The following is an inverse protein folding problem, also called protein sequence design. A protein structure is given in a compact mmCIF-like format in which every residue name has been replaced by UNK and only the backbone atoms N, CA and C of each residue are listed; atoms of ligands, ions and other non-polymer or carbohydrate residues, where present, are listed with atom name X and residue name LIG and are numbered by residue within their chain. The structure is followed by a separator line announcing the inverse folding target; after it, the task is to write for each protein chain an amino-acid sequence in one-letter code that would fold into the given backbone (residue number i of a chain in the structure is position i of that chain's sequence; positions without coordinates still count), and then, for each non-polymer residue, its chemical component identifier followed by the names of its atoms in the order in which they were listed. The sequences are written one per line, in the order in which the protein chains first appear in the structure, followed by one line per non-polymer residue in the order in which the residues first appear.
data_IF_215416763759
#
_entry.id   IF_215416763759
#
_cell.length_a   1.000
_cell.length_b   1.000
_cell.length_c   1.000
_cell.angle_alpha   90.00
_cell.angle_beta   90.00
_cell.angle_gamma   90.00
#
_symmetry.space_group_name_H-M   'P 1'
#
loop_
_entity.id
_entity.type
_entity.pdbx_description
1 polymer ?
#
# COMPACT_ATOMS: atom_id res chain seq x y z
N UNK A 1 -0.31 4.12 -10.59
CA UNK A 1 -1.71 4.24 -11.78
C UNK A 1 -2.62 5.04 -11.47
N UNK A 2 -2.87 6.09 -11.91
CA UNK A 2 -3.96 6.90 -12.06
C UNK A 2 -5.34 6.50 -11.00
N UNK A 3 -6.32 6.70 -10.59
CA UNK A 3 -7.46 6.22 -10.38
C UNK A 3 -8.46 6.15 -11.39
N UNK A 4 -8.29 6.88 -12.03
CA UNK A 4 -9.20 6.94 -13.47
C UNK A 4 -8.78 5.28 -14.68
N UNK A 5 -7.46 5.08 -14.59
CA UNK A 5 -6.94 3.95 -15.17
C UNK A 5 -7.55 2.59 -14.55
N UNK A 6 -7.82 2.73 -13.38
CA UNK A 6 -8.36 1.46 -12.35
C UNK A 6 -9.44 1.41 -12.69
N UNK A 7 -10.36 2.51 -12.54
CA UNK A 7 -11.72 2.78 -13.03
C UNK A 7 -11.90 2.16 -14.25
N UNK A 8 -11.26 2.31 -15.32
CA UNK A 8 -11.02 2.17 -16.56
C UNK A 8 -10.86 0.18 -16.70
N UNK A 9 -10.13 0.13 -15.65
CA UNK A 9 -10.19 -1.89 -15.88
C UNK A 9 -10.70 -2.59 -15.04
N UNK A 10 -12.32 -1.45 -14.23
CA UNK A 10 -13.19 -2.48 -13.69
C UNK A 10 -13.48 -3.71 -13.84
N UNK A 11 -13.71 -4.88 -13.13
CA UNK A 11 -14.28 -5.96 -13.72
C UNK A 11 -15.75 -6.15 -14.37
N UNK A 12 -16.46 -5.24 -13.51
CA UNK A 12 -17.82 -4.73 -14.22
C UNK A 12 -17.92 -3.93 -15.82
N UNK A 13 -17.14 -3.07 -15.48
CA UNK A 13 -17.11 -2.34 -17.20
C UNK A 13 -16.39 -3.75 -18.11
N UNK A 14 -15.14 -4.43 -17.99
CA UNK A 14 -15.11 -5.57 -18.69
C UNK A 14 -16.35 -6.51 -19.17
N UNK A 15 -17.14 -7.12 -17.84
CA UNK A 15 -18.33 -7.86 -18.24
C UNK A 15 -19.33 -6.78 -18.71
N UNK A 16 -19.34 -5.78 -18.70
CA UNK A 16 -20.54 -4.70 -19.65
C UNK A 16 -21.73 -4.48 -19.01
N UNK A 17 -21.66 -4.56 -17.66
CA UNK A 17 -22.34 -4.49 -16.95
C UNK A 17 -22.33 -3.06 -15.29
N UNK A 18 -23.45 -2.98 -14.89
CA UNK A 18 -23.24 -2.21 -13.47
C UNK A 18 -23.73 -3.32 -12.55
N UNK A 19 -23.76 -2.35 -11.29
CA UNK A 19 -22.72 -3.02 -10.07
C UNK A 19 -24.39 -3.93 -9.43
N UNK A 20 -25.31 -3.17 -9.95
CA UNK A 20 -26.75 -3.82 -9.38
C UNK A 20 -27.06 -4.87 -10.41
N UNK A 21 -26.69 -4.93 -11.55
CA UNK A 21 -27.17 -5.99 -12.51
C UNK A 21 -27.00 -7.30 -12.08
N UNK A 22 -28.16 -8.50 -12.34
CA UNK A 22 -27.84 -9.71 -11.65
C UNK A 22 -26.79 -10.87 -12.19
N UNK A 23 -26.52 -11.70 -11.40
CA UNK A 23 -25.78 -13.14 -11.58
C UNK A 23 -25.48 -13.54 -13.09
N UNK A 24 -27.24 -13.29 -13.74
CA UNK A 24 -27.74 -13.83 -14.84
C UNK A 24 -27.34 -12.77 -16.10
N UNK A 25 -27.37 -11.91 -16.10
CA UNK A 25 -26.78 -10.82 -16.77
C UNK A 25 -25.24 -10.89 -17.41
N UNK A 26 -24.89 -11.27 -16.22
CA UNK A 26 -23.17 -11.16 -16.18
C UNK A 26 -23.06 -12.72 -16.75
N UNK A 27 -23.74 -13.28 -16.53
CA UNK A 27 -23.80 -15.04 -16.92
C UNK A 27 -23.72 -15.09 -18.68
N UNK A 28 -24.69 -14.28 -18.59
CA UNK A 28 -25.06 -14.03 -20.57
C UNK A 28 -24.14 -13.21 -21.16
N UNK A 29 -23.85 -12.16 -20.64
CA UNK A 29 -22.76 -11.11 -21.09
C UNK A 29 -21.04 -12.26 -21.36
N UNK A 30 -20.85 -12.74 -20.36
CA UNK A 30 -19.97 -13.74 -20.61
C UNK A 30 -20.05 -14.60 -21.86
N UNK A 31 -20.64 -16.11 -21.96
CA UNK A 31 -20.81 -16.21 -22.63
C UNK A 31 -21.14 -15.46 -24.52
N UNK A 32 -21.97 -14.99 -24.48
CA UNK A 32 -21.93 -13.77 -25.63
C UNK A 32 -20.25 -13.22 -26.25
N UNK A 33 -19.53 -13.01 -25.32
CA UNK A 33 -18.35 -12.68 -25.12
C UNK A 33 -17.38 -13.22 -25.12
N UNK A 34 -17.45 -14.72 -24.93
CA UNK A 34 -16.73 -16.08 -25.12
C UNK A 34 -17.05 -16.50 -26.39
N UNK A 35 -18.20 -16.22 -26.90
CA UNK A 35 -18.40 -16.97 -28.33
C UNK A 35 -17.51 -15.94 -29.75
N UNK A 36 -17.64 -14.33 -28.86
CA UNK A 36 -17.14 -13.21 -29.99
C UNK A 36 -16.23 -13.70 -30.29
N UNK A 37 -15.14 -13.55 -29.26
CA UNK A 37 -13.48 -14.17 -29.01
C UNK A 37 -13.28 -14.97 -29.49
N UNK A 38 -13.99 -16.48 -29.59
CA UNK A 38 -13.54 -17.79 -30.23
C UNK A 38 -13.60 -17.30 -31.92
N UNK A 39 -14.01 -16.14 -32.16
CA UNK A 39 -14.22 -15.95 -33.58
C UNK A 39 -13.30 -14.83 -34.20
N UNK A 40 -12.38 -14.27 -33.21
CA UNK A 40 -11.41 -12.93 -33.41
C UNK A 40 -12.66 -11.24 -33.26
N UNK A 41 -13.60 -11.51 -32.82
CA UNK A 41 -14.39 -10.56 -32.17
C UNK A 41 -14.61 -10.05 -31.19
N UNK A 42 -14.81 -8.87 -30.99
CA UNK A 42 -15.17 -7.79 -29.60
C UNK A 42 -16.73 -7.68 -29.50
N UNK A 43 -16.79 -8.01 -28.15
CA UNK A 43 -18.23 -7.15 -28.23
C UNK A 43 -18.38 -5.74 -27.46
N UNK A 44 -19.08 -4.36 -28.29
CA UNK A 44 -19.40 -3.48 -27.60
C UNK A 44 -21.16 -3.49 -26.59
N UNK A 45 -20.64 -2.66 -25.59
CA UNK A 45 -21.58 -2.36 -24.56
C UNK A 45 -21.98 -1.21 -24.57
N UNK A 46 -23.43 -0.51 -24.21
CA UNK A 46 -22.95 0.96 -24.32
C UNK A 46 -22.84 1.76 -22.69
N UNK A 47 -22.46 0.50 -21.49
CA UNK A 47 -22.13 0.59 -20.14
C UNK A 47 -20.98 0.58 -20.50
N UNK A 48 -19.90 0.60 -21.14
CA UNK A 48 -18.79 0.49 -21.50
C UNK A 48 -17.99 2.38 -21.79
N UNK A 49 -18.69 2.88 -21.76
CA UNK A 49 -18.56 4.56 -21.92
C UNK A 49 -17.26 4.61 -22.12
N UNK A 50 -17.20 4.02 -23.70
CA UNK A 50 -15.84 4.72 -24.08
C UNK A 50 -15.74 6.03 -24.31
N UNK A 51 -16.50 6.97 -25.13
CA UNK A 51 -16.41 8.08 -24.75
C UNK A 51 -15.99 9.05 -23.59
N UNK A 52 -16.21 8.49 -22.57
CA UNK A 52 -16.07 9.01 -21.06
C UNK A 52 -14.37 8.67 -20.47
N UNK A 53 -14.12 7.18 -21.18
CA UNK A 53 -12.85 6.83 -20.75
C UNK A 53 -11.98 6.99 -22.06
N UNK A 54 -12.29 6.82 -23.11
CA UNK A 54 -11.31 7.19 -24.45
C UNK A 54 -10.49 6.19 -24.53
N UNK A 55 -10.88 4.80 -24.26
CA UNK A 55 -10.74 3.73 -24.98
C UNK A 55 -12.05 2.16 -24.41
N UNK A 56 -11.68 1.05 -25.39
CA UNK A 56 -12.37 0.64 -24.86
C UNK A 56 -12.26 -0.83 -24.23
N UNK A 57 -12.86 -1.05 -23.36
CA UNK A 57 -12.06 -2.28 -22.36
C UNK A 57 -11.57 -3.80 -23.03
N UNK A 58 -10.75 -3.98 -22.27
CA UNK A 58 -9.98 -5.11 -22.44
C UNK A 58 -10.57 -6.31 -22.18
N UNK A 59 -11.20 -7.24 -23.57
CA UNK A 59 -11.99 -8.37 -23.27
C UNK A 59 -11.41 -9.34 -24.40
N UNK A 60 -10.38 -9.40 -23.78
CA UNK A 60 -9.12 -10.75 -23.88
C UNK A 60 -10.06 -11.83 -23.42
N UNK A 61 -9.24 -12.92 -23.48
CA UNK A 61 -10.45 -14.25 -23.04
C UNK A 61 -9.77 -14.38 -21.42
N UNK A 62 -8.69 -13.72 -21.48
CA UNK A 62 -8.00 -13.87 -19.90
C UNK A 62 -8.51 -12.71 -18.87
N UNK A 63 -8.44 -11.29 -19.73
CA UNK A 63 -9.25 -10.32 -18.95
C UNK A 63 -10.55 -10.66 -18.78
N UNK A 64 -11.57 -11.46 -19.39
CA UNK A 64 -12.89 -11.85 -19.25
C UNK A 64 -12.56 -12.46 -18.55
N UNK A 65 -12.03 -13.96 -17.92
CA UNK A 65 -11.79 -14.75 -17.19
C UNK A 65 -11.87 -14.31 -15.49
N UNK A 66 -10.36 -13.28 -15.29
CA UNK A 66 -10.08 -12.53 -14.22
C UNK A 66 -11.33 -11.69 -13.94
N UNK A 67 -12.41 -10.97 -14.69
CA UNK A 67 -13.21 -9.92 -14.34
C UNK A 67 -14.51 -11.37 -13.71
N UNK A 68 -14.53 -12.15 -14.33
CA UNK A 68 -15.85 -13.68 -13.88
C UNK A 68 -15.55 -13.88 -12.82
N UNK A 69 -13.88 -14.27 -12.47
CA UNK A 69 -13.22 -14.64 -11.38
C UNK A 69 -13.58 -13.54 -10.05
N UNK A 70 -13.30 -12.27 -10.43
CA UNK A 70 -13.50 -11.15 -9.49
C UNK A 70 -14.73 -11.19 -9.04
N UNK A 71 -15.82 -10.94 -9.77
CA UNK A 71 -16.90 -10.61 -9.55
C UNK A 71 -18.03 -12.00 -8.83
N UNK A 72 -17.34 -13.15 -9.21
CA UNK A 72 -18.04 -14.59 -8.80
C UNK A 72 -18.37 -14.31 -7.10
N UNK A 73 -17.87 -13.80 -5.89
CA UNK A 73 -17.98 -13.74 -4.92
C UNK A 73 -18.60 -12.51 -4.37
N UNK A 74 -19.36 -12.57 -3.45
CA UNK A 74 -19.97 -11.14 -2.77
C UNK A 74 -19.23 -9.93 -2.74
N UNK A 75 -17.87 -10.94 -1.94
CA UNK A 75 -16.60 -9.56 -1.56
C UNK A 75 -16.67 -9.32 -2.94
N UNK A 76 -15.99 -9.99 -3.57
CA UNK A 76 -15.61 -9.16 -4.92
C UNK A 76 -16.27 -8.66 -5.97
N UNK A 77 -17.91 -8.61 -5.81
CA UNK A 77 -18.53 -7.72 -5.90
C UNK A 77 -18.93 -6.50 -5.49
N UNK A 78 -18.58 -6.54 -4.22
CA UNK A 78 -18.57 -5.13 -3.47
C UNK A 78 -17.20 -4.29 -3.27
N UNK A 79 -16.09 -5.37 -3.25
CA UNK A 79 -14.31 -4.73 -3.52
C UNK A 79 -15.10 -3.77 -4.67
N UNK A 80 -15.13 -4.37 -6.47
CA UNK A 80 -15.16 -3.71 -7.51
C UNK A 80 -16.52 -2.73 -7.33
N UNK A 81 -17.51 -2.94 -7.15
CA UNK A 81 -18.73 -2.54 -6.81
C UNK A 81 -18.40 -0.77 -6.01
N UNK A 82 -17.44 -0.50 -5.25
CA UNK A 82 -16.99 0.99 -4.88
C UNK A 82 -16.74 1.38 -5.80
N UNK A 83 -15.94 1.13 -6.64
CA UNK A 83 -15.12 2.18 -8.00
C UNK A 83 -16.49 1.50 -9.29
N UNK A 84 -17.92 1.65 -9.35
CA UNK A 84 -18.58 1.46 -10.99
C UNK A 84 -19.67 2.17 -10.00
N UNK A 85 -20.09 2.27 -11.95
CA UNK A 85 -22.05 2.80 -11.64
C UNK A 85 -23.13 2.28 -11.01
N UNK A 86 -23.84 2.20 -10.85
CA UNK A 86 -25.49 2.00 -10.77
C UNK A 86 -26.52 2.48 -11.59
N UNK A 87 -27.21 1.34 -12.21
CA UNK A 87 -28.76 1.86 -13.03
C UNK A 87 -29.64 1.16 -12.19
N UNK A 88 -30.47 1.95 -11.31
CA UNK A 88 -31.66 1.91 -10.51
C UNK A 88 -32.59 2.50 -11.50
N UNK A 89 -32.34 3.78 -11.14
CA UNK A 89 -33.51 4.72 -11.27
C UNK A 89 -33.47 5.13 -13.28
N UNK A 90 -34.50 5.66 -13.28
CA UNK A 90 -34.87 6.19 -14.48
C UNK A 90 -33.88 7.59 -15.25
N UNK A 91 -33.50 8.26 -13.87
CA UNK A 91 -32.58 9.03 -14.30
C UNK A 91 -30.82 8.94 -14.45
N UNK A 92 -30.63 7.51 -13.61
CA UNK A 92 -29.81 6.66 -13.91
C UNK A 92 -29.57 6.77 -14.98
N UNK A 93 -30.53 5.68 -15.65
CA UNK A 93 -30.61 5.17 -16.88
C UNK A 93 -30.21 6.29 -18.17
N UNK A 94 -30.88 7.32 -18.04
CA UNK A 94 -30.86 8.87 -18.76
C UNK A 94 -29.27 9.42 -18.85
N UNK A 95 -28.69 9.50 -17.61
CA UNK A 95 -27.39 10.29 -17.18
C UNK A 95 -26.59 9.31 -18.14
N UNK A 96 -26.60 8.07 -17.18
CA UNK A 96 -25.27 7.24 -17.78
C UNK A 96 -25.58 7.34 -19.63
N UNK A 97 -26.26 7.10 -20.00
CA UNK A 97 -26.59 7.08 -21.80
C UNK A 97 -25.74 8.73 -22.21
N UNK A 98 -25.95 9.53 -21.71
CA UNK A 98 -25.49 11.12 -21.82
C UNK A 98 -23.82 11.15 -21.43
N UNK A 99 -23.61 10.19 -20.27
CA UNK A 99 -22.27 10.33 -20.12
C UNK A 99 -21.19 9.18 -21.15
N UNK A 100 -22.30 8.48 -21.62
CA UNK A 100 -21.38 7.53 -22.75
C UNK A 100 -21.25 7.81 -23.52
N UNK A 101 -21.85 8.91 -24.36
CA UNK A 101 -21.62 9.72 -25.51
C UNK A 101 -20.84 10.82 -24.95
N UNK A 102 -20.13 11.05 -24.18
CA UNK A 102 -19.26 11.64 -23.85
C UNK A 102 -19.44 12.93 -23.45
N UNK A 103 -20.71 12.99 -22.92
CA UNK A 103 -20.67 14.32 -21.57
C UNK A 103 -19.42 14.22 -20.98
N UNK A 104 -19.54 16.05 -20.47
CA UNK A 104 -18.19 16.14 -19.13
C UNK A 104 -19.19 15.56 -17.87
N UNK A 105 -17.91 14.50 -16.99
CA UNK A 105 -18.32 14.02 -15.88
C UNK A 105 -18.94 15.00 -14.79
N UNK A 106 -18.47 16.19 -14.81
CA UNK A 106 -19.09 16.91 -14.11
C UNK A 106 -20.53 17.42 -14.55
N UNK A 107 -20.68 17.46 -15.79
CA UNK A 107 -22.18 18.14 -15.89
C UNK A 107 -23.11 17.20 -15.67
N UNK A 108 -22.73 15.65 -16.12
CA UNK A 108 -23.45 14.47 -16.04
C UNK A 108 -23.97 14.29 -14.05
N UNK A 109 -23.02 14.68 -13.31
CA UNK A 109 -23.24 15.16 -11.81
C UNK A 109 -24.30 15.93 -11.47
N UNK A 110 -23.80 16.72 -12.10
CA UNK A 110 -25.14 18.10 -11.59
C UNK A 110 -26.31 17.84 -11.92
N UNK A 111 -26.36 17.00 -13.03
CA UNK A 111 -27.92 16.23 -13.41
C UNK A 111 -28.39 15.62 -12.15
N UNK A 112 -27.59 14.89 -11.78
CA UNK A 112 -27.94 14.02 -10.44
C UNK A 112 -28.39 14.67 -9.08
N UNK A 113 -27.07 15.54 -9.28
CA UNK A 113 -26.98 16.91 -8.19
C UNK A 113 -28.79 17.09 -7.73
N UNK A 114 -29.25 17.78 -9.16
CA UNK A 114 -30.38 18.93 -9.14
C UNK A 114 -32.02 18.33 -9.14
N UNK A 115 -31.53 16.59 -9.22
CA UNK A 115 -32.79 15.77 -9.70
C UNK A 115 -33.31 15.03 -8.94
N UNK A 116 -32.08 14.55 -8.09
CA UNK A 116 -32.37 12.98 -7.44
C UNK A 116 -30.96 12.85 -6.40
N UNK A 117 -31.03 12.21 -5.15
CA UNK A 117 -30.48 12.43 -4.15
C UNK A 117 -30.83 10.81 -2.96
N UNK A 118 -30.21 9.96 -3.86
CA UNK A 118 -30.55 8.50 -3.40
C UNK A 118 -29.28 7.87 -3.70
N UNK A 119 -29.38 6.72 -3.07
CA UNK A 119 -28.16 5.90 -3.39
C UNK A 119 -27.36 5.55 -4.34
N UNK A 120 -28.42 4.96 -5.56
CA UNK A 120 -27.32 5.17 -7.04
C UNK A 120 -26.91 6.13 -7.35
N UNK A 121 -27.91 7.43 -7.30
CA UNK A 121 -27.27 9.16 -7.67
C UNK A 121 -26.10 9.13 -6.95
N UNK A 122 -25.83 9.83 -5.66
CA UNK A 122 -24.73 9.43 -4.78
C UNK A 122 -23.75 8.64 -5.58
N UNK A 123 -23.61 7.12 -5.73
CA UNK A 123 -22.76 6.08 -5.98
C UNK A 123 -22.28 7.09 -7.50
N UNK A 124 -22.75 7.61 -8.41
CA UNK A 124 -23.06 7.75 -9.88
C UNK A 124 -21.85 8.78 -9.94
N UNK A 125 -22.40 9.91 -9.24
CA UNK A 125 -22.02 11.14 -8.51
C UNK A 125 -20.40 11.37 -8.14
N UNK A 126 -20.20 10.15 -7.04
CA UNK A 126 -18.75 10.16 -6.99
C UNK A 126 -17.82 9.33 -7.80
N UNK A 127 -18.41 8.30 -8.76
CA UNK A 127 -18.14 8.17 -9.76
C UNK A 127 -17.73 9.31 -10.98
N UNK A 128 -17.94 9.94 -11.16
CA UNK A 128 -17.67 11.28 -11.39
C UNK A 128 -16.72 11.88 -10.96
N UNK A 129 -16.94 12.04 -9.80
CA UNK A 129 -15.56 13.27 -9.06
C UNK A 129 -14.61 12.18 -9.84
N UNK A 130 -14.25 10.77 -9.28
CA UNK A 130 -13.25 10.25 -9.55
C UNK A 130 -12.58 9.93 -10.76
N UNK A 131 -13.56 10.19 -12.00
CA UNK A 131 -12.75 9.86 -13.11
C UNK A 131 -12.38 11.40 -13.94
N UNK A 132 -12.25 12.52 -13.46
CA UNK A 132 -11.98 14.01 -13.39
C UNK A 132 -10.68 14.41 -13.23
N UNK A 133 -10.72 15.04 -12.49
CA UNK A 133 -9.31 16.19 -11.79
C UNK A 133 -9.36 15.63 -10.26
N UNK A 134 -8.07 15.40 -10.04
CA UNK A 134 -7.50 15.36 -8.63
C UNK A 134 -8.33 16.32 -7.83
N UNK A 135 -8.53 17.48 -7.74
CA UNK A 135 -9.33 18.90 -7.88
C UNK A 135 -10.67 18.90 -7.33
N UNK A 136 -11.51 17.41 -7.54
CA UNK A 136 -12.84 17.32 -7.42
C UNK A 136 -12.78 16.12 -5.92
N UNK A 137 -11.41 15.19 -5.74
CA UNK A 137 -11.28 14.31 -4.85
C UNK A 137 -11.96 14.50 -3.15
N UNK A 138 -11.80 16.16 -3.34
CA UNK A 138 -12.78 16.67 -1.47
C UNK A 138 -14.17 16.52 -1.72
N UNK A 139 -14.50 16.43 -3.05
CA UNK A 139 -16.19 16.26 -3.21
C UNK A 139 -16.69 14.82 -3.42
N UNK A 140 -15.80 13.63 -4.10
CA UNK A 140 -15.70 12.28 -3.86
C UNK A 140 -15.46 11.77 -2.57
N UNK A 141 -15.19 12.28 -1.94
CA UNK A 141 -14.91 11.71 -0.44
C UNK A 141 -15.92 12.47 0.81
N UNK A 142 -16.41 13.60 0.58
CA UNK A 142 -17.69 14.02 1.00
C UNK A 142 -19.42 13.02 0.41
N UNK A 143 -18.89 12.78 -0.81
CA UNK A 143 -20.14 11.93 -1.49
C UNK A 143 -20.52 10.85 -1.06
N UNK A 144 -18.57 10.13 -0.85
CA UNK A 144 -18.57 8.58 0.05
C UNK A 144 -19.08 8.56 1.30
N UNK A 145 -19.06 9.83 2.08
CA UNK A 145 -19.24 9.36 3.40
C UNK A 145 -20.68 9.72 3.68
N UNK A 146 -21.45 10.25 2.38
CA UNK A 146 -23.21 11.07 2.51
C UNK A 146 -23.65 9.28 2.46
N UNK A 147 -22.97 8.97 1.34
CA UNK A 147 -23.93 7.54 0.84
C UNK A 147 -23.61 6.10 1.75
N UNK A 148 -22.02 6.25 2.09
CA UNK A 148 -22.24 5.19 3.33
C UNK A 148 -22.69 5.53 4.77
N UNK A 149 -22.74 6.61 5.49
CA UNK A 149 -23.43 6.52 6.20
C UNK A 149 -25.28 7.04 6.26
N UNK A 150 -25.55 7.37 5.34
CA UNK A 150 -27.45 6.95 4.96
C UNK A 150 -27.65 5.75 4.66
N UNK A 151 -26.96 5.26 3.75
CA UNK A 151 -27.39 3.82 2.64
C UNK A 151 -26.25 2.60 2.35
N UNK A 152 -25.50 2.93 3.46
CA UNK A 152 -24.41 1.96 3.47
C UNK A 152 -24.81 0.37 3.45
N UNK A 153 -25.81 0.00 4.21
CA UNK A 153 -26.65 -1.24 4.35
C UNK A 153 -27.43 -1.99 2.84
N UNK A 154 -28.06 -0.92 2.57
CA UNK A 154 -28.68 -0.94 1.18
C UNK A 154 -27.37 -1.00 0.01
N UNK A 155 -26.57 -0.17 -0.25
CA UNK A 155 -24.98 -0.20 -0.92
C UNK A 155 -24.69 -1.65 -0.84
N UNK A 156 -24.21 -2.30 0.43
CA UNK A 156 -23.76 -3.84 0.37
C UNK A 156 -24.49 -4.87 0.02
N UNK A 157 -25.86 -4.30 0.63
CA UNK A 157 -26.89 -5.79 -0.27
C UNK A 157 -27.47 -5.94 -1.78
N UNK A 158 -27.03 -4.52 -2.30
CA UNK A 158 -27.52 -4.03 -3.96
C UNK A 158 -26.19 -4.49 -4.52
N UNK A 159 -24.70 -4.30 -4.41
CA UNK A 159 -23.78 -4.65 -4.73
C UNK A 159 -23.33 -6.10 -4.99
N UNK A 160 -23.38 -6.82 -3.38
CA UNK A 160 -22.69 -8.01 -3.44
C UNK A 160 -24.29 -9.26 -3.53
N UNK A 161 -25.28 -8.47 -4.42
CA UNK A 161 -26.30 -9.88 -4.96
C UNK A 161 -27.21 -10.31 -3.74
N UNK A 162 -27.37 -9.49 -2.41
CA UNK A 162 -28.44 -9.79 -1.08
C UNK A 162 -27.52 -10.07 -0.16
N UNK A 163 -26.04 -10.19 -0.10
CA UNK A 163 -25.39 -10.71 1.08
C UNK A 163 -24.90 -9.50 2.09
N UNK A 164 -24.51 -9.84 2.98
CA UNK A 164 -24.03 -8.86 4.10
C UNK A 164 -22.39 -9.04 4.29
N UNK A 165 -21.76 -8.91 3.42
CA UNK A 165 -20.46 -9.07 3.83
C UNK A 165 -19.12 -8.27 4.24
N UNK A 166 -19.65 -7.32 4.89
CA UNK A 166 -19.07 -6.19 5.34
C UNK A 166 -20.29 -5.54 6.16
N UNK A 167 -19.90 -5.09 7.28
CA UNK A 167 -20.92 -4.15 8.02
C UNK A 167 -20.49 -2.42 7.38
N UNK A 168 -21.37 -1.55 7.68
CA UNK A 168 -21.38 -0.33 7.02
C UNK A 168 -20.46 0.63 7.31
N UNK A 169 -20.15 0.41 8.79
CA UNK A 169 -18.66 1.33 9.12
C UNK A 169 -17.44 1.05 8.39
N UNK A 170 -17.72 -0.59 7.65
CA UNK A 170 -16.32 -0.63 6.66
C UNK A 170 -16.10 -0.56 5.18
N UNK A 171 -17.53 0.68 5.56
CA UNK A 171 -17.04 0.87 3.87
C UNK A 171 -15.83 2.07 3.31
N UNK A 172 -15.97 2.95 4.01
CA UNK A 172 -15.22 3.86 4.29
C UNK A 172 -13.42 3.92 4.39
N UNK A 173 -13.25 2.59 5.39
CA UNK A 173 -12.08 2.25 5.35
C UNK A 173 -11.87 1.09 4.38
N UNK A 174 -12.71 0.30 3.59
CA UNK A 174 -12.50 -0.15 2.16
C UNK A 174 -12.07 0.78 1.33
N UNK A 175 -13.18 1.92 0.93
CA UNK A 175 -12.56 2.74 -0.01
C UNK A 175 -11.22 3.08 0.07
N UNK A 176 -11.11 3.51 1.44
CA UNK A 176 -9.95 4.49 1.62
C UNK A 176 -8.78 3.88 1.18
N UNK A 177 -8.37 2.12 1.63
CA UNK A 177 -7.61 1.50 1.69
C UNK A 177 -7.16 1.07 -0.35
N UNK A 178 -8.31 1.03 -0.81
CA UNK A 178 -8.31 0.88 -2.48
C UNK A 178 -7.63 2.15 -3.05
N UNK A 179 -8.40 3.36 -2.40
CA UNK A 179 -7.44 4.47 -2.93
C UNK A 179 -5.79 4.40 -2.72
N UNK A 180 -5.16 4.14 -1.43
CA UNK A 180 -3.90 4.21 -1.21
C UNK A 180 -3.31 2.95 -2.00
N UNK A 181 -4.06 1.54 -2.08
CA UNK A 181 -3.39 0.88 -2.80
C UNK A 181 -2.48 1.04 -4.82
N UNK A 182 -3.82 1.66 -5.30
CA UNK A 182 -4.25 2.50 -6.59
C UNK A 182 -3.18 3.46 -6.48
N UNK A 183 -2.50 4.40 -5.92
CA UNK A 183 -2.00 5.64 -5.88
C UNK A 183 -0.79 5.39 -5.56
N UNK A 184 -0.69 4.14 -4.94
CA UNK A 184 1.02 3.05 -5.06
C UNK A 184 1.66 4.75 -4.34
N UNK A 185 1.72 5.14 -3.23
CA UNK A 185 2.30 6.00 -2.81
C UNK A 185 2.23 7.49 -3.78
N UNK A 186 1.44 8.22 -4.55
CA UNK A 186 1.27 8.89 -4.73
C UNK A 186 0.33 9.61 -4.44
N UNK A 187 -0.33 10.07 -3.19
CA UNK A 187 -1.59 10.42 -2.60
C UNK A 187 -1.57 11.78 -2.00
N UNK A 188 -0.62 12.80 -2.56
CA UNK A 188 -0.65 13.72 -2.20
C UNK A 188 -2.06 14.80 -2.38
N UNK A 189 -2.54 14.46 -3.86
CA UNK A 189 -3.79 15.02 -3.76
C UNK A 189 -5.28 14.34 -2.67
N UNK A 190 -5.00 13.05 -2.26
CA UNK A 190 -5.73 12.86 -1.07
C UNK A 190 -5.39 13.15 0.09
N UNK A 191 -4.06 13.36 0.22
CA UNK A 191 -4.03 14.58 2.02
C UNK A 191 -4.80 15.51 1.77
N UNK A 192 -4.67 16.37 0.57
CA UNK A 192 -5.43 17.45 0.53
C UNK A 192 -6.65 17.46 0.31
N UNK A 193 -7.37 16.83 -0.03
CA UNK A 193 -8.87 16.33 -0.32
C UNK A 193 -9.30 16.05 1.55
N UNK A 194 -8.83 15.10 2.23
CA UNK A 194 -8.66 14.61 3.66
C UNK A 194 -8.93 15.46 4.29
N UNK A 195 -7.59 16.66 4.42
CA UNK A 195 -7.62 17.71 5.09
C UNK A 195 -8.79 18.58 4.79
N UNK A 196 -9.29 18.91 3.56
CA UNK A 196 -10.34 20.07 3.20
C UNK A 196 -11.70 19.37 3.56
N UNK A 197 -12.02 18.21 3.98
CA UNK A 197 -13.18 17.77 4.42
C UNK A 197 -13.35 18.09 5.81
N UNK A 198 -11.76 17.71 6.58
CA UNK A 198 -12.40 18.50 8.40
C UNK A 198 -12.84 17.65 8.71
N UNK A 199 -13.15 16.18 9.02
CA UNK A 199 -13.65 15.26 9.66
C UNK A 199 -12.54 14.41 10.53
N UNK A 200 -12.56 13.97 11.59
CA UNK A 200 -11.25 13.71 12.05
C UNK A 200 -11.70 12.41 12.19
N UNK A 201 -12.59 11.62 11.63
CA UNK A 201 -13.06 10.02 11.83
C UNK A 201 -12.23 9.35 10.49
N UNK A 202 -12.64 10.38 8.93
CA UNK A 202 -12.09 10.34 7.87
C UNK A 202 -10.68 10.08 7.83
N UNK A 203 -10.05 11.19 8.64
CA UNK A 203 -8.65 11.34 8.94
C UNK A 203 -8.00 10.19 9.54
N UNK A 204 -8.45 9.82 10.47
CA UNK A 204 -8.19 8.80 11.58
C UNK A 204 -7.75 7.80 10.53
N UNK A 205 -9.27 7.62 9.68
CA UNK A 205 -9.07 6.25 8.99
C UNK A 205 -8.29 6.06 7.51
N UNK A 206 -7.98 7.38 7.39
CA UNK A 206 -6.92 7.65 5.93
C UNK A 206 -5.53 7.58 6.19
N UNK A 207 -5.29 7.57 7.74
CA UNK A 207 -3.80 7.31 8.69
C UNK A 207 -3.93 6.38 8.77
N UNK A 208 -4.38 5.31 9.24
CA UNK A 208 -4.28 3.60 9.16
C UNK A 208 -4.36 3.42 8.04
N UNK A 209 -5.25 3.42 6.90
CA UNK A 209 -5.04 2.95 5.44
C UNK A 209 -3.69 3.27 5.17
N UNK A 210 -3.36 4.25 5.08
CA UNK A 210 -1.67 4.26 4.87
C UNK A 210 -0.84 3.65 5.70
N UNK A 211 -0.93 3.68 7.15
CA UNK A 211 0.11 2.80 8.11
C UNK A 211 -0.43 1.67 6.91
N UNK A 212 -1.35 1.24 7.22
CA UNK A 212 -1.66 -0.50 6.63
C UNK A 212 -0.96 -1.21 5.40
N UNK A 213 -0.72 0.10 4.45
CA UNK A 213 -0.40 0.09 3.21
C UNK A 213 1.62 -0.26 3.09
N UNK A 214 1.85 0.85 3.79
CA UNK A 214 3.18 0.65 4.54
C UNK A 214 4.16 -0.57 4.89
N UNK A 215 3.10 -0.83 6.10
CA UNK A 215 3.60 -2.13 6.89
C UNK A 215 3.75 -3.27 5.72
N UNK A 216 2.37 -3.21 4.50
CA UNK A 216 2.59 -4.25 3.85
C UNK A 216 3.47 -4.34 2.57
N UNK A 217 4.20 -2.97 2.34
CA UNK A 217 5.07 -3.31 1.62
C UNK A 217 6.41 -3.72 2.13
N UNK A 218 6.24 -3.09 3.54
CA UNK A 218 7.43 -4.02 4.79
C UNK A 218 7.60 -4.98 4.64
N UNK A 219 6.56 -5.78 5.06
CA UNK A 219 6.29 -7.30 5.11
C UNK A 219 6.83 -8.02 3.95
N UNK A 220 6.25 -7.64 2.43
CA UNK A 220 6.54 -8.13 1.10
C UNK A 220 8.09 -7.67 1.05
N UNK A 221 9.22 -7.24 1.52
CA UNK A 221 10.35 -6.69 1.43
C UNK A 221 11.26 -7.75 2.12
N UNK A 222 10.32 -7.87 3.51
CA UNK A 222 11.25 -8.86 4.52
C UNK A 222 10.58 -10.28 3.86
N UNK A 223 9.66 -10.80 3.22
CA UNK A 223 9.54 -11.55 2.62
C UNK A 223 10.42 -12.22 1.68
N UNK A 224 10.65 -10.96 0.79
CA UNK A 224 11.44 -11.42 -0.05
C UNK A 224 12.87 -12.07 0.46
N UNK A 225 13.59 -11.19 1.61
CA UNK A 225 14.64 -11.40 1.99
C UNK A 225 15.41 -12.58 2.24
N UNK A 226 14.00 -13.09 3.13
CA UNK A 226 13.79 -14.39 3.92
C UNK A 226 13.72 -15.12 2.77
N UNK A 227 13.34 -15.27 1.90
CA UNK A 227 13.19 -16.39 0.64
C UNK A 227 13.66 -16.67 -0.12
N UNK A 228 14.69 -15.12 -0.63
CA UNK A 228 16.48 -15.36 -1.74
C UNK A 228 17.45 -16.24 -1.19
N UNK A 229 17.48 -17.28 -2.51
CA UNK A 229 18.21 -18.10 -2.20
C UNK A 229 19.66 -17.78 -1.75
N UNK A 230 20.34 -18.16 -0.90
CA UNK A 230 22.19 -17.65 -0.38
C UNK A 230 22.96 -18.51 -1.23
N UNK A 231 23.62 -18.37 -2.28
CA UNK A 231 24.88 -19.14 -2.65
C UNK A 231 26.39 -18.67 -2.02
N UNK A 232 26.46 -17.68 -1.69
CA UNK A 232 27.84 -16.95 -1.19
C UNK A 232 27.45 -16.34 0.04
N UNK A 233 28.44 -15.60 0.95
CA UNK A 233 28.77 -15.03 1.92
C UNK A 233 28.25 -13.90 1.41
N UNK A 234 28.92 -13.15 0.14
CA UNK A 234 28.25 -11.81 -0.17
C UNK A 234 27.08 -11.49 -0.20
N UNK A 235 25.98 -12.90 -0.54
CA UNK A 235 24.66 -12.50 -0.78
C UNK A 235 24.10 -12.16 0.27
N UNK A 236 24.65 -12.41 1.49
CA UNK A 236 24.16 -11.61 2.86
C UNK A 236 24.22 -10.17 2.48
N UNK A 237 25.14 -10.13 2.41
CA UNK A 237 25.29 -8.45 1.84
C UNK A 237 24.39 -7.70 1.17
N UNK A 238 24.48 -8.19 0.12
CA UNK A 238 23.39 -7.41 -1.46
C UNK A 238 21.75 -7.58 -0.61
N UNK A 239 21.62 -8.73 -0.06
CA UNK A 239 20.44 -9.36 0.26
C UNK A 239 20.00 -7.48 1.64
N UNK A 240 20.97 -8.04 2.56
CA UNK A 240 20.38 -6.71 3.76
C UNK A 240 20.73 -5.53 2.96
N UNK A 241 21.27 -4.86 2.15
CA UNK A 241 21.37 -3.78 1.34
C UNK A 241 20.01 -3.46 0.44
N UNK A 242 19.77 -4.08 -0.27
CA UNK A 242 18.53 -4.64 -0.97
C UNK A 242 16.81 -4.33 -0.06
N UNK A 243 16.91 -5.27 1.00
CA UNK A 243 16.10 -4.95 2.02
C UNK A 243 16.03 -3.62 2.63
N UNK A 244 17.22 -2.69 2.82
CA UNK A 244 17.64 -1.62 3.37
C UNK A 244 16.87 -0.42 2.59
N UNK A 245 17.86 -0.87 1.83
CA UNK A 245 16.62 0.23 0.21
C UNK A 245 15.49 0.05 0.09
N UNK A 246 14.74 -1.17 0.05
CA UNK A 246 13.74 -0.95 -0.35
C UNK A 246 12.49 -0.83 1.07
N UNK A 247 12.91 -1.11 1.91
CA UNK A 247 12.26 -0.45 3.57
C UNK A 247 12.07 0.94 3.84
N UNK A 248 13.26 1.87 3.75
CA UNK A 248 13.99 3.29 4.05
C UNK A 248 12.54 3.86 3.65
N UNK A 249 12.23 4.01 2.58
CA UNK A 249 11.11 5.19 2.59
C UNK A 249 9.44 4.55 3.10
N UNK A 250 9.69 3.51 3.37
CA UNK A 250 8.35 2.92 4.06
C UNK A 250 8.82 3.38 5.31
N UNK A 251 9.72 3.00 6.03
CA UNK A 251 9.83 3.23 7.42
C UNK A 251 9.76 4.42 7.76
N UNK A 252 10.31 5.57 7.16
CA UNK A 252 10.30 6.64 7.46
C UNK A 252 9.05 7.29 7.29
N UNK A 253 8.47 7.22 6.67
CA UNK A 253 6.28 7.57 6.13
C UNK A 253 5.93 6.67 7.61
N UNK A 254 6.10 5.01 7.88
CA UNK A 254 5.34 4.91 9.06
C UNK A 254 5.99 5.61 10.20
N UNK A 255 7.36 6.06 10.33
CA UNK A 255 7.58 6.78 11.71
C UNK A 255 7.12 8.43 11.73
N UNK A 256 6.90 9.10 10.96
CA UNK A 256 6.16 10.51 10.48
C UNK A 256 4.49 10.01 10.76
N UNK A 257 4.10 9.40 10.69
CA UNK A 257 2.59 8.87 10.65
C UNK A 257 2.54 8.58 12.25
N UNK A 258 3.56 8.06 12.58
CA UNK A 258 3.49 7.51 14.22
C UNK A 258 3.75 8.63 15.25
N UNK A 259 4.46 9.28 14.51
CA UNK A 259 4.80 10.68 15.61
C UNK A 259 3.83 11.56 15.37
N UNK A 260 2.82 11.90 14.58
CA UNK A 260 1.46 12.16 14.35
C UNK A 260 0.14 11.86 14.99
N UNK A 261 0.63 10.18 15.01
CA UNK A 261 -0.56 9.87 15.83
C UNK A 261 -0.10 8.20 16.77
N UNK A 262 0.46 8.94 17.58
CA UNK A 262 0.66 7.63 18.65
C UNK A 262 0.27 6.48 18.74
N UNK A 263 -1.20 5.54 18.55
CA UNK A 263 -1.24 4.50 18.15
C UNK A 263 -0.97 4.01 17.58
N UNK A 264 -0.42 4.21 17.17
CA UNK A 264 0.45 3.48 15.90
C UNK A 264 1.29 2.95 16.27
N UNK A 265 1.86 3.29 17.41
CA UNK A 265 3.51 2.52 18.02
C UNK A 265 3.68 1.57 17.85
N UNK A 266 2.69 0.21 18.20
CA UNK A 266 2.91 -1.37 18.26
C UNK A 266 3.09 -1.45 17.11
N UNK A 267 2.53 -1.25 16.64
CA UNK A 267 2.34 -1.73 15.04
C UNK A 267 3.50 -1.00 14.12
N UNK A 268 3.84 -0.35 14.29
CA UNK A 268 5.48 0.39 13.68
C UNK A 268 6.31 -0.57 14.54
N UNK A 269 6.10 -0.58 15.70
CA UNK A 269 7.41 -1.13 16.68
C UNK A 269 7.59 -2.55 16.13
N UNK A 270 6.59 -3.60 15.98
CA UNK A 270 6.80 -4.58 15.59
C UNK A 270 7.67 -4.73 13.86
N UNK A 271 7.35 -4.45 13.18
CA UNK A 271 7.43 -4.69 11.57
C UNK A 271 8.83 -3.60 11.47
N UNK A 272 8.83 -2.75 12.30
CA UNK A 272 10.29 -1.81 12.16
C UNK A 272 11.28 -2.98 12.49
N UNK A 273 11.20 -3.43 14.08
CA UNK A 273 11.60 -4.35 14.52
C UNK A 273 12.31 -5.44 13.48
N UNK A 274 11.03 -6.06 13.53
CA UNK A 274 11.68 -6.77 12.27
C UNK A 274 12.41 -6.90 11.07
N UNK A 275 11.96 -6.10 10.34
CA UNK A 275 13.08 -5.60 8.63
C UNK A 275 14.26 -5.33 9.33
N UNK A 276 14.47 -4.37 11.04
CA UNK A 276 15.91 -4.21 11.32
C UNK A 276 16.79 -5.51 11.63
N UNK A 277 15.68 -6.39 12.26
CA UNK A 277 16.39 -7.90 12.83
C UNK A 277 16.91 -8.74 11.40
N UNK A 278 16.25 -8.64 10.72
CA UNK A 278 16.52 -9.08 9.14
C UNK A 278 17.70 -8.60 8.45
N UNK A 279 18.19 -7.39 8.35
CA UNK A 279 19.31 -6.86 8.08
C UNK A 279 20.20 -6.96 8.90
N UNK A 280 20.46 -7.51 10.35
CA UNK A 280 21.06 -7.16 11.58
C UNK A 280 22.07 -8.94 11.35
N UNK A 281 21.13 -9.93 10.98
CA UNK A 281 21.34 -11.25 10.94
C UNK A 281 21.75 -11.21 9.28
N UNK A 282 21.94 -10.93 8.80
CA UNK A 282 22.37 -10.96 7.46
C UNK A 282 23.75 -10.49 7.33
N UNK A 283 23.60 -8.79 8.34
CA UNK A 283 25.17 -8.59 8.23
C UNK A 283 26.02 -9.20 9.07
N UNK A 284 25.82 -9.58 10.05
CA UNK A 284 26.25 -10.80 11.43
C UNK A 284 26.83 -11.80 10.60
N UNK A 285 26.19 -12.68 9.50
CA UNK A 285 26.56 -13.75 8.66
C UNK A 285 27.53 -13.56 7.69
N UNK A 286 27.37 -12.15 6.94
CA UNK A 286 28.45 -11.78 6.30
C UNK A 286 29.81 -11.42 6.66
N UNK A 287 29.56 -10.41 8.19
CA UNK A 287 30.78 -10.17 8.88
C UNK A 287 31.58 -11.57 9.26
N UNK A 288 31.22 -12.15 9.87
CA UNK A 288 31.52 -13.24 10.70
C UNK A 288 32.28 -14.13 9.84
N UNK A 289 32.24 -14.44 8.47
CA UNK A 289 32.93 -14.74 7.38
C UNK A 289 34.33 -13.99 6.70
N UNK A 290 33.72 -12.53 6.62
CA UNK A 290 34.69 -12.16 6.23
C UNK A 290 35.95 -11.62 6.87
N UNK A 291 35.82 -11.95 8.35
CA UNK A 291 36.57 -11.64 9.15
C UNK A 291 37.20 -9.74 9.49
N UNK A 292 37.50 -9.50 10.73
CA UNK A 292 37.76 -8.27 10.92
C UNK A 292 38.70 -7.25 10.12
N UNK A 293 40.02 -7.81 10.08
CA UNK A 293 40.73 -7.48 8.94
C UNK A 293 40.42 -7.46 7.51
N UNK A 294 39.77 -7.47 7.01
CA UNK A 294 38.99 -7.34 5.19
C UNK A 294 38.79 -5.54 5.31
N UNK A 295 38.84 -4.97 6.01
CA UNK A 295 38.72 -3.07 5.96
C UNK A 295 37.23 -2.84 5.49
N UNK A 296 36.15 -4.03 5.78
CA UNK A 296 34.78 -3.96 5.27
C UNK A 296 33.83 -3.35 6.41
N UNK A 297 34.75 -2.89 7.43
CA UNK A 297 33.62 -2.38 8.64
C UNK A 297 32.64 -1.55 8.34
N UNK A 298 33.13 -0.34 7.33
CA UNK A 298 32.25 0.51 6.95
C UNK A 298 30.84 0.07 5.77
N UNK A 299 31.06 -0.91 5.29
CA UNK A 299 30.04 -1.41 5.05
C UNK A 299 29.07 -1.85 5.75
N UNK A 300 29.49 -2.81 7.00
CA UNK A 300 28.27 -3.07 8.12
C UNK A 300 28.03 -2.03 8.72
N UNK A 301 28.91 -0.95 9.19
CA UNK A 301 28.74 -0.15 9.97
C UNK A 301 27.28 0.65 9.03
N UNK A 302 27.31 1.04 7.74
CA UNK A 302 26.05 1.37 6.98
C UNK A 302 24.67 0.85 7.41
N UNK A 303 24.88 -0.52 7.33
CA UNK A 303 23.56 -1.55 7.94
C UNK A 303 23.37 -1.61 9.76
N UNK A 304 24.17 -1.57 10.23
CA UNK A 304 23.65 -0.94 11.73
C UNK A 304 22.84 -0.04 11.90
N UNK A 305 23.66 1.46 11.81
CA UNK A 305 23.41 2.29 11.51
C UNK A 305 21.83 2.61 11.04
N UNK A 306 21.58 2.17 10.18
CA UNK A 306 20.17 2.28 9.45
C UNK A 306 19.15 1.25 10.16
N UNK A 307 19.61 0.32 11.13
CA UNK A 307 18.80 -0.58 12.25
C UNK A 307 18.95 0.26 13.46
N UNK A 308 19.89 1.42 13.94
CA UNK A 308 19.60 1.65 15.31
C UNK A 308 18.88 3.14 14.69
N UNK A 309 18.82 3.97 13.43
CA UNK A 309 17.82 4.52 13.60
C UNK A 309 16.20 4.29 12.99
N UNK A 310 16.41 2.87 12.86
CA UNK A 310 14.51 2.89 12.59
C UNK A 310 14.03 1.88 13.60
N UNK A 311 14.90 0.98 14.28
CA UNK A 311 14.64 0.15 15.45
C UNK A 311 13.45 1.18 16.22
N UNK A 312 12.60 0.84 16.64
CA UNK A 312 11.45 1.29 17.53
C UNK A 312 11.79 0.87 18.75
N UNK A 313 11.55 -0.33 19.16
CA UNK A 313 11.88 -0.54 20.67
C UNK A 313 13.62 -0.51 21.22
N UNK A 314 13.39 0.34 22.59
CA UNK A 314 14.59 0.53 23.49
C UNK A 314 15.77 -0.76 23.31
N UNK A 315 15.05 -2.26 23.59
CA UNK A 315 15.75 -2.76 23.95
C UNK A 315 16.61 -3.42 22.15
N UNK A 316 16.10 -3.09 21.22
CA UNK A 316 16.48 -3.21 19.72
C UNK A 316 17.51 -2.10 19.63
N UNK A 317 17.29 -1.10 19.96
CA UNK A 317 18.38 -0.39 19.46
C UNK A 317 19.43 -0.09 21.05
N UNK A 318 19.46 -0.66 21.54
CA UNK A 318 20.48 -0.95 22.07
C UNK A 318 21.39 -2.37 21.93
N UNK A 319 20.74 -3.19 21.28
CA UNK A 319 21.82 -3.81 20.69
C UNK A 319 22.20 -3.37 19.51
N UNK A 320 21.26 -2.69 18.49
CA UNK A 320 21.82 -1.77 17.90
C UNK A 320 23.48 -1.11 17.76
N UNK A 321 22.80 -0.64 19.02
CA UNK A 321 24.39 0.51 19.66
C UNK A 321 25.51 -0.47 20.25
N UNK A 322 24.88 -1.58 20.45
CA UNK A 322 26.09 -2.45 21.01
C UNK A 322 26.89 -3.27 19.99
N UNK A 323 26.40 -3.38 18.96
CA UNK A 323 26.99 -4.40 17.67
C UNK A 323 27.85 -3.09 16.69
N UNK A 324 26.94 -1.80 16.64
CA UNK A 324 28.00 -0.50 16.22
C UNK A 324 29.12 -0.38 17.10
N UNK A 325 29.61 -0.54 18.26
CA UNK A 325 30.71 -0.31 19.24
C UNK A 325 31.20 -1.14 19.14
N UNK A 326 31.28 -2.82 19.23
CA UNK A 326 31.58 -4.04 18.73
C UNK A 326 32.11 -3.29 17.37
N UNK A 327 31.65 -3.37 16.17
CA UNK A 327 32.19 -2.71 14.92
C UNK A 327 33.35 -1.65 14.57
N UNK A 328 33.11 -0.53 15.69
CA UNK A 328 33.92 0.30 15.41
C UNK A 328 35.45 0.29 16.90
N UNK A 329 35.41 -1.11 17.46
CA UNK A 329 36.29 -1.06 18.35
C UNK A 329 36.47 -0.24 19.30
N UNK A 330 35.01 -0.59 19.77
CA UNK A 330 34.96 1.14 21.38
C UNK A 330 34.29 0.12 22.23
N UNK A 331 34.70 0.51 23.22
CA UNK A 331 34.04 0.19 24.36
C UNK A 331 32.66 0.05 25.00
N UNK A 332 31.97 -0.55 25.23
CA UNK A 332 30.18 -0.65 25.13
C UNK A 332 29.69 0.71 26.27
N UNK A 333 30.60 1.17 26.70
CA UNK A 333 30.21 2.57 28.02
C UNK A 333 30.42 3.26 26.99
N UNK A 334 30.80 3.83 25.61
CA UNK A 334 31.49 5.30 25.20
C UNK A 334 30.13 5.54 24.50
N UNK A 335 29.53 6.55 24.26
CA UNK A 335 28.55 7.25 23.66
C UNK A 335 28.49 7.21 22.39
N UNK A 336 27.60 6.66 21.91
CA UNK A 336 27.95 6.30 19.88
C UNK A 336 27.81 7.46 18.56
N UNK A 337 27.35 8.90 19.54
CA UNK A 337 27.93 10.17 19.19
C UNK A 337 28.04 11.05 20.07
N UNK A 338 29.37 11.57 20.54
CA UNK A 338 29.62 11.99 21.65
C UNK A 338 29.06 13.74 21.10
N UNK A 339 28.40 14.35 19.94
CA UNK A 339 28.35 15.43 19.51
C UNK A 339 27.24 15.38 18.53
N UNK A 340 25.87 14.49 18.70
CA UNK A 340 24.61 13.84 18.37
C UNK A 340 24.99 13.05 17.04
N UNK A 341 24.11 12.75 16.11
CA UNK A 341 23.98 11.82 15.01
C UNK A 341 24.24 12.69 14.11
N UNK A 342 25.60 12.11 13.07
CA UNK A 342 26.06 13.16 11.89
C UNK A 342 25.26 13.23 10.67
N UNK A 343 24.56 13.89 10.11
CA UNK A 343 23.84 14.25 8.89
C UNK A 343 24.94 13.59 7.82
N UNK A 344 26.02 13.25 7.90
CA UNK A 344 26.91 12.81 7.40
C UNK A 344 28.36 12.02 7.20
N UNK A 345 28.05 10.69 6.88
CA UNK A 345 29.21 9.47 7.57
C UNK A 345 30.79 10.28 7.38
N UNK A 346 31.74 11.00 7.95
CA UNK A 346 32.84 11.62 7.72
C UNK A 346 33.75 10.13 8.42
N UNK A 347 34.53 9.58 7.28
CA UNK A 347 35.01 8.16 8.03
C UNK A 347 36.76 8.72 8.85
N UNK A 348 36.96 9.68 8.38
CA UNK A 348 38.54 9.90 8.38
C UNK A 348 39.41 9.79 9.81
N UNK A 349 38.91 10.27 10.91
CA UNK A 349 38.95 9.99 12.09
C UNK A 349 39.47 8.84 13.09
N UNK A 350 38.57 7.60 12.31
CA UNK A 350 38.67 6.82 13.27
C UNK A 350 39.99 5.53 12.51
N UNK A 351 40.67 5.58 11.66
CA UNK A 351 42.20 4.83 10.79
C UNK A 351 43.10 4.54 11.97
N UNK A 352 43.29 5.80 13.05
CA UNK A 352 44.42 5.49 13.78
C UNK A 352 44.36 5.18 14.92
N UNK A 353 43.12 4.50 15.33
CA UNK A 353 42.68 4.11 16.99
C UNK A 353 42.40 2.54 16.93
N UNK A 354 42.81 2.13 15.76
CA UNK A 354 42.76 0.51 15.40
C UNK A 354 43.76 -0.77 15.83
N UNK A 355 44.49 -0.09 16.36
CA UNK A 355 45.62 -0.92 17.33
C UNK A 355 45.51 -1.49 18.57
N UNK A 356 43.85 -1.97 18.93
CA UNK A 356 43.73 -2.28 19.94
C UNK A 356 44.16 -3.94 19.36
N UNK A 357 45.09 -4.57 20.34
CA UNK A 357 45.70 -6.02 20.47
C UNK A 357 44.86 -7.09 19.81
N UNK A 358 45.11 -8.32 19.03
CA UNK A 358 44.34 -9.32 18.66
C UNK A 358 43.57 -9.83 20.35
N UNK A 359 43.95 -9.86 21.17
CA UNK A 359 43.22 -9.99 22.64
C UNK A 359 42.44 -9.60 22.45
N UNK A 360 42.06 -8.02 22.36
CA UNK A 360 40.48 -7.64 22.79
C UNK A 360 40.01 -7.88 21.18
N UNK A 361 40.24 -8.18 20.34
CA UNK A 361 39.41 -8.15 19.15
C UNK A 361 38.57 -9.29 19.49
N UNK A 362 39.43 -10.82 19.64
CA UNK A 362 39.11 -11.73 20.38
C UNK A 362 37.63 -11.95 21.37
N UNK A 363 37.89 -11.23 22.45
CA UNK A 363 37.20 -10.97 23.42
C UNK A 363 35.84 -10.21 22.90
N UNK A 364 36.31 -9.12 21.71
CA UNK A 364 35.17 -8.72 21.50
C UNK A 364 33.78 -9.62 20.33
N UNK A 365 34.28 -10.35 20.06
CA UNK A 365 34.02 -11.74 18.61
C UNK A 365 33.46 -12.38 20.18
N UNK A 366 33.90 -12.97 20.64
CA UNK A 366 33.79 -13.63 21.94
C UNK A 366 31.67 -13.36 22.64
N UNK A 367 32.15 -12.38 23.20
CA UNK A 367 31.02 -11.47 23.48
C UNK A 367 30.14 -11.34 22.88
N UNK A 368 29.87 -10.85 21.48
CA UNK A 368 29.04 -10.64 20.50
C UNK A 368 27.93 -11.64 20.50
N UNK A 369 29.09 -13.34 20.42
CA UNK A 369 28.41 -14.17 20.38
C UNK A 369 27.54 -14.73 21.33
N UNK A 370 28.33 -14.39 22.38
CA UNK A 370 27.48 -14.70 23.76
C UNK A 370 26.15 -14.23 23.69
N UNK A 371 26.70 -12.89 23.79
CA UNK A 371 24.82 -11.99 23.78
C UNK A 371 24.03 -12.46 22.75
N UNK A 372 24.64 -13.11 21.34
CA UNK A 372 23.33 -13.61 20.63
C UNK A 372 22.65 -14.98 21.21
N UNK A 373 23.90 -16.14 21.86
CA UNK A 373 23.16 -16.81 22.31
C UNK A 373 22.05 -16.56 23.44
N UNK A 374 22.36 -15.70 24.39
CA UNK A 374 21.65 -15.18 24.97
C UNK A 374 20.10 -14.69 24.71
N UNK A 375 20.03 -14.64 23.45
CA UNK A 375 18.80 -13.89 22.21
C UNK A 375 17.86 -14.46 22.24
N UNK A 376 18.53 -16.31 21.62
CA UNK A 376 17.61 -17.11 20.89
C UNK A 376 17.43 -18.21 22.22
#
# INVERSE_FOLDING_TARGET
MKIKDFIQDNPFRVMGVFTNDSSDIMSINNSRMKAFAAVGKTVSYWQDMVSAFGTEPNRQMDAIATSVAALSSPEGRLHNGLFWFMNITHTDSWVLKVLARGSDPLVARKIWEDYEQNMSSLQNQLMCCLLKDPRSYSRALQLALTLYENYGHEFITTVSNGFEVITPDKLMPAFLSEIIKVSDGDYWWWDKAVKRLGNETVDLQWTEAKATWHMGKLQDALNLAKTTEIHSTQDNYDIAIALMKQAEPHLKALKALNDDHPALLSRYATIADAVCEEILDREIQYYNHIGWFSGKADRVLVLERFCYRYAATIRFKDRCKLNINITMGRNESAPLFPNGMPDKLTFESDRKKRNVGICAMLDAVRERNRCLASLS
#
